data_IF_029561458149
#
_entry.id   IF_029561458149
#
_cell.length_a   1.000
_cell.length_b   1.000
_cell.length_c   1.000
_cell.angle_alpha   90.00
_cell.angle_beta   90.00
_cell.angle_gamma   90.00
#
_symmetry.space_group_name_H-M   'P 1'
#
loop_
_entity.id
_entity.type
_entity.pdbx_description
1 polymer ?
#
# COMPACT_ATOMS: atom_id res chain seq x y z
N UNK A 1 -9.46 -13.71 -31.98
CA UNK A 1 -10.92 -12.92 -31.26
C UNK A 1 -10.73 -12.85 -29.71
N UNK A 2 -10.10 -13.57 -29.21
CA UNK A 2 -10.40 -13.71 -27.58
C UNK A 2 -9.26 -12.32 -27.22
N UNK A 3 -8.41 -12.21 -28.17
CA UNK A 3 -7.68 -10.99 -27.79
C UNK A 3 -8.37 -9.62 -26.87
N UNK A 4 -9.09 -9.29 -27.81
CA UNK A 4 -10.18 -7.91 -27.20
C UNK A 4 -10.25 -8.53 -25.86
N UNK A 5 -10.81 -9.56 -25.42
CA UNK A 5 -11.57 -9.37 -24.39
C UNK A 5 -10.10 -10.09 -23.62
N UNK A 6 -9.44 -10.10 -23.55
CA UNK A 6 -8.55 -10.12 -22.94
C UNK A 6 -7.34 -8.90 -22.21
N UNK A 7 -7.74 -8.06 -23.57
CA UNK A 7 -7.23 -6.82 -23.12
C UNK A 7 -8.61 -5.77 -22.27
N UNK A 8 -9.47 -6.25 -22.30
CA UNK A 8 -10.56 -5.96 -21.66
C UNK A 8 -10.41 -6.29 -20.04
N UNK A 9 -10.20 -7.27 -19.76
CA UNK A 9 -9.89 -7.66 -18.65
C UNK A 9 -8.40 -7.04 -17.75
N UNK A 10 -7.19 -6.84 -18.32
CA UNK A 10 -6.31 -6.48 -18.26
C UNK A 10 -6.54 -5.32 -17.76
N UNK A 11 -7.30 -4.29 -18.40
CA UNK A 11 -8.25 -2.72 -18.47
C UNK A 11 -8.73 -3.17 -16.59
N UNK A 12 -9.24 -3.55 -16.25
CA UNK A 12 -10.55 -3.56 -15.43
C UNK A 12 -9.59 -4.25 -14.01
N UNK A 13 -8.10 -4.91 -14.13
CA UNK A 13 -7.44 -5.14 -13.11
C UNK A 13 -6.76 -3.95 -12.84
N UNK A 14 -6.40 -3.23 -14.15
CA UNK A 14 -5.84 -2.02 -13.36
C UNK A 14 -6.31 -1.25 -13.10
N UNK A 15 -7.96 -0.97 -13.53
CA UNK A 15 -8.57 0.15 -12.64
C UNK A 15 -8.86 -0.40 -10.77
N UNK A 16 -8.88 -1.60 -10.68
CA UNK A 16 -8.87 -2.27 -9.75
C UNK A 16 -7.80 -2.54 -8.58
N UNK A 17 -6.27 -2.39 -9.33
CA UNK A 17 -5.48 -1.87 -8.80
C UNK A 17 -4.69 -0.69 -8.12
N UNK A 18 -5.82 -0.08 -8.88
CA UNK A 18 -5.18 1.89 -8.53
C UNK A 18 -5.55 2.06 -7.06
N UNK A 19 -6.96 1.41 -6.81
CA UNK A 19 -7.81 1.54 -5.12
C UNK A 19 -6.92 1.17 -4.10
N UNK A 20 -5.58 -0.15 -4.61
CA UNK A 20 -4.98 -0.88 -3.39
C UNK A 20 -3.84 -1.40 -3.51
N UNK A 21 -2.79 -0.71 -3.04
CA UNK A 21 -1.58 -1.15 -3.55
C UNK A 21 -0.76 -1.63 -2.00
N UNK A 22 -0.43 -3.14 -2.33
CA UNK A 22 -0.40 -3.70 -1.51
C UNK A 22 1.84 -4.18 -1.08
N UNK A 23 2.12 -3.36 0.12
CA UNK A 23 3.65 -3.14 0.45
C UNK A 23 4.11 -4.48 -0.15
N UNK A 24 4.03 -5.89 0.39
CA UNK A 24 4.04 -6.95 -0.11
C UNK A 24 4.49 -7.11 -1.59
N UNK A 25 3.39 -6.88 -2.66
CA UNK A 25 3.63 -7.04 -4.20
C UNK A 25 3.81 -5.80 -4.70
N UNK A 26 3.57 -4.89 -3.95
CA UNK A 26 3.69 -3.86 -5.31
C UNK A 26 5.02 -3.50 -5.79
N UNK A 27 5.16 -3.03 -7.13
CA UNK A 27 6.18 -2.80 -7.87
C UNK A 27 6.81 -0.99 -7.06
N UNK A 28 8.09 -1.41 -7.43
CA UNK A 28 8.80 0.31 -7.39
C UNK A 28 7.60 1.34 -7.79
N UNK A 29 7.48 1.55 -8.91
CA UNK A 29 6.35 2.54 -9.94
C UNK A 29 5.05 2.23 -8.71
N UNK A 30 4.70 1.69 -8.59
CA UNK A 30 3.43 1.76 -7.36
C UNK A 30 3.37 1.97 -6.35
N UNK A 31 4.45 1.82 -5.79
CA UNK A 31 4.66 2.37 -4.51
C UNK A 31 4.94 3.90 -4.36
N UNK A 32 5.31 4.26 -5.43
CA UNK A 32 6.15 5.91 -5.61
C UNK A 32 5.33 6.41 -6.11
N UNK A 33 3.65 5.55 -6.35
CA UNK A 33 2.47 6.63 -6.92
C UNK A 33 1.28 6.43 -5.70
N UNK A 34 2.32 5.84 -4.43
CA UNK A 34 1.46 6.37 -3.21
C UNK A 34 1.47 7.42 -2.69
N UNK A 35 0.61 8.63 -2.15
CA UNK A 35 1.02 9.29 -1.40
C UNK A 35 1.58 9.18 -0.28
N UNK A 36 2.84 9.95 -0.04
CA UNK A 36 3.52 9.82 1.17
C UNK A 36 4.77 9.20 0.83
N UNK A 37 4.78 8.35 0.49
CA UNK A 37 5.68 7.74 -0.11
C UNK A 37 6.88 7.64 -0.62
N UNK A 38 7.96 8.50 0.05
CA UNK A 38 9.23 9.34 -0.85
C UNK A 38 10.04 8.23 -1.20
N UNK A 39 11.04 8.59 -2.41
CA UNK A 39 11.78 7.72 -2.92
C UNK A 39 12.62 6.69 -1.97
N UNK A 40 13.27 7.67 -0.32
CA UNK A 40 13.80 6.45 0.18
C UNK A 40 13.27 5.52 1.01
N UNK A 41 11.47 6.02 1.81
CA UNK A 41 10.60 4.98 1.98
C UNK A 41 11.15 3.68 1.01
N UNK A 42 10.18 3.92 -0.17
CA UNK A 42 10.15 2.91 -1.16
C UNK A 42 10.85 2.62 -1.43
N UNK A 43 12.59 2.78 -1.77
CA UNK A 43 13.80 1.76 -1.45
C UNK A 43 13.81 1.21 -0.27
N UNK A 44 13.73 1.23 0.92
CA UNK A 44 13.80 0.74 2.05
C UNK A 44 12.69 -0.13 2.33
N UNK A 45 11.08 0.22 1.64
CA UNK A 45 10.47 -1.12 1.73
C UNK A 45 10.78 -2.22 0.85
N UNK A 46 11.53 -1.88 -0.50
CA UNK A 46 11.34 -3.34 -1.24
C UNK A 46 12.91 -3.74 -0.94
N UNK A 47 13.85 -3.12 -0.13
CA UNK A 47 14.94 -3.80 0.33
C UNK A 47 14.40 -4.90 1.73
N UNK A 48 13.68 -4.34 2.08
CA UNK A 48 13.33 -4.86 3.87
C UNK A 48 12.71 -5.80 4.07
N UNK A 49 11.11 -5.64 2.51
CA UNK A 49 11.06 -7.32 2.30
C UNK A 49 11.24 -8.62 2.10
N UNK A 50 12.78 -7.88 1.14
CA UNK A 50 13.65 -9.61 0.67
C UNK A 50 13.58 -10.18 1.94
N UNK A 51 14.08 -9.57 3.30
CA UNK A 51 13.75 -10.53 4.22
C UNK A 51 12.23 -11.27 5.04
N UNK A 52 11.77 -10.84 3.70
CA UNK A 52 10.52 -11.49 4.27
C UNK A 52 9.44 -10.68 4.42
N UNK A 53 7.78 -11.04 4.08
CA UNK A 53 6.60 -10.17 3.62
C UNK A 53 6.97 -9.30 5.20
N UNK A 54 5.91 -8.27 5.14
CA UNK A 54 5.66 -7.68 5.90
C UNK A 54 4.00 -7.99 6.31
N UNK A 55 3.69 -8.75 7.96
CA UNK A 55 2.92 -9.65 8.19
C UNK A 55 1.68 -8.79 8.55
N UNK A 56 2.01 -7.92 9.17
CA UNK A 56 0.73 -6.38 9.50
C UNK A 56 1.33 -4.97 9.04
N UNK A 57 0.38 -3.89 9.98
CA UNK A 57 0.85 -2.95 10.15
C UNK A 57 1.76 -2.37 10.75
N UNK A 58 1.90 -2.81 12.21
CA UNK A 58 2.66 -3.03 13.22
C UNK A 58 4.37 -3.37 12.88
N UNK A 59 4.08 -4.42 12.01
CA UNK A 59 5.46 -5.19 11.97
C UNK A 59 6.22 -4.38 10.56
N UNK A 60 5.30 -3.41 9.77
CA UNK A 60 5.80 -3.08 8.59
C UNK A 60 6.13 -1.22 9.23
N UNK A 61 5.64 -0.57 9.88
CA UNK A 61 5.91 0.06 10.59
C UNK A 61 7.06 0.25 11.46
N UNK A 62 7.93 -0.97 12.19
CA UNK A 62 8.75 -1.67 12.73
C UNK A 62 10.08 -1.27 11.93
N UNK A 63 9.41 -2.30 10.66
CA UNK A 63 10.64 -2.20 9.90
C UNK A 63 11.02 -1.40 8.83
N UNK A 64 10.30 -0.30 8.77
CA UNK A 64 10.63 1.25 7.51
C UNK A 64 10.50 1.90 8.06
N UNK A 65 11.80 2.47 8.17
CA UNK A 65 12.24 4.03 8.88
C UNK A 65 11.72 4.70 8.78
N UNK A 66 11.65 5.88 8.64
CA UNK A 66 10.85 7.25 8.12
C UNK A 66 8.79 7.07 8.42
N UNK A 67 8.30 6.06 8.69
CA UNK A 67 7.39 5.35 8.90
C UNK A 67 6.43 5.67 10.25
N UNK A 68 5.79 6.47 11.31
CA UNK A 68 5.45 6.30 12.15
C UNK A 68 3.72 6.51 11.92
N UNK A 69 2.81 6.23 13.04
CA UNK A 69 1.74 5.60 13.61
C UNK A 69 0.90 7.53 12.52
N UNK A 70 1.55 8.43 12.37
CA UNK A 70 0.81 9.52 11.88
C UNK A 70 0.88 9.18 9.76
N UNK A 71 2.16 8.76 10.08
CA UNK A 71 2.35 8.44 8.38
C UNK A 71 1.57 7.40 8.20
N UNK A 72 1.70 6.23 8.90
CA UNK A 72 0.41 4.98 8.63
C UNK A 72 -0.41 5.19 7.95
N UNK A 73 -1.64 6.15 9.02
CA UNK A 73 -2.71 6.84 8.66
C UNK A 73 -3.27 7.47 7.20
N UNK A 74 -1.64 8.35 7.24
CA UNK A 74 -1.77 7.96 6.13
C UNK A 74 -1.50 7.62 4.63
N UNK A 75 -0.88 6.98 4.36
CA UNK A 75 -0.34 6.09 3.98
C UNK A 75 -1.53 4.97 3.21
N UNK A 76 -2.77 4.74 4.76
CA UNK A 76 -3.50 3.88 3.95
C UNK A 76 -4.56 4.55 3.74
N UNK A 77 -4.88 5.85 4.09
CA UNK A 77 -5.89 6.70 3.45
C UNK A 77 -5.63 7.15 1.62
N UNK A 78 -4.13 6.81 1.47
CA UNK A 78 -3.87 7.03 0.05
C UNK A 78 -4.10 5.51 -1.12
N UNK A 79 -4.27 4.48 -0.14
CA UNK A 79 -4.84 2.96 -0.87
C UNK A 79 -3.58 1.89 -0.10
N UNK A 80 -2.62 2.41 0.31
CA UNK A 80 -1.93 1.63 0.89
C UNK A 80 -2.25 0.39 2.01
N UNK A 81 -1.89 -1.12 1.70
CA UNK A 81 -2.29 -1.93 2.38
C UNK A 81 -0.60 -2.79 2.51
N UNK A 82 -1.45 -3.38 4.26
CA UNK A 82 0.07 -4.63 4.32
C UNK A 82 -1.21 -5.82 4.64
N UNK A 83 -0.24 -6.65 3.97
CA UNK A 83 -0.92 -8.06 3.91
C UNK A 83 -3.03 -7.96 2.99
N UNK A 84 -3.25 -6.91 2.51
CA UNK A 84 -4.43 -6.88 2.10
C UNK A 84 -5.52 -6.26 3.20
N UNK A 85 -4.62 -5.39 4.45
CA UNK A 85 -5.81 -5.13 5.34
C UNK A 85 -5.10 -3.44 5.50
N UNK A 86 -5.65 -2.51 5.75
CA UNK A 86 -5.99 -1.06 5.89
C UNK A 86 -5.17 -0.98 7.28
N UNK A 87 -4.73 -0.34 7.59
CA UNK A 87 -4.22 0.23 8.89
C UNK A 87 -5.30 0.16 10.08
N UNK A 88 -5.29 0.21 11.23
CA UNK A 88 -6.92 -0.21 11.71
C UNK A 88 -6.49 1.46 12.67
N UNK A 89 -5.41 2.19 12.92
CA UNK A 89 -5.46 3.16 13.51
C UNK A 89 -6.14 4.43 12.11
N UNK A 90 -6.25 3.74 10.93
CA UNK A 90 -6.46 4.72 10.14
C UNK A 90 -8.27 4.77 10.15
N UNK A 91 -9.00 3.57 10.29
CA UNK A 91 -9.79 3.15 10.44
C UNK A 91 -10.84 4.10 11.66
N UNK A 92 -10.12 3.77 12.78
CA UNK A 92 -10.19 4.37 13.92
C UNK A 92 -10.45 5.90 14.23
N UNK A 93 -9.75 6.57 12.96
CA UNK A 93 -9.62 7.67 13.22
C UNK A 93 -10.27 8.42 12.18
N UNK A 94 -10.63 7.64 11.20
CA UNK A 94 -11.69 8.58 10.21
C UNK A 94 -13.16 8.12 10.70
N UNK A 95 -13.52 7.08 11.99
CA UNK A 95 -14.32 6.86 12.72
C UNK A 95 -14.79 7.95 13.25
N UNK A 96 -13.44 8.20 14.06
CA UNK A 96 -13.25 9.28 15.22
C UNK A 96 -14.05 11.05 14.65
N UNK A 97 -13.37 10.88 13.46
CA UNK A 97 -13.42 12.30 13.03
C UNK A 97 -14.84 12.08 11.94
N UNK A 98 -15.51 11.10 12.07
CA UNK A 98 -17.14 11.29 11.53
C UNK A 98 -18.18 11.29 12.27
N UNK A 99 -18.00 11.44 13.23
CA UNK A 99 -18.60 12.13 14.75
C UNK A 99 -18.50 13.94 14.78
#
# INVERSE_FOLDING_TARGET
MFKPLLVAMAAALAAAAAGAVDVNRATRAELEAVRGLGPGIVSTILDERQSGPYRDWPDFVRRVKGVKEATAVKLSAAGLTVGGAAYAGAARAASAAGR
#
